data_IF_334213538961
#
_entry.id   IF_334213538961
#
_cell.length_a   1.000
_cell.length_b   1.000
_cell.length_c   1.000
_cell.angle_alpha   90.00
_cell.angle_beta   90.00
_cell.angle_gamma   90.00
#
_symmetry.space_group_name_H-M   'P 1'
#
loop_
_entity.id
_entity.type
_entity.pdbx_description
1 polymer ?
#
# COMPACT_ATOMS: atom_id res chain seq x y z
N UNK A 1 -38.55 63.76 10.98
CA UNK A 1 -37.94 63.15 12.25
C UNK A 1 -37.08 61.84 11.99
N UNK A 2 -35.73 62.39 11.54
CA UNK A 2 -34.98 63.28 12.77
C UNK A 2 -33.80 62.00 13.01
N UNK A 3 -32.19 61.75 12.95
CA UNK A 3 -31.54 62.65 12.30
C UNK A 3 -30.23 61.66 11.57
N UNK A 4 -29.61 61.94 10.52
CA UNK A 4 -28.99 62.60 10.57
C UNK A 4 -28.06 63.10 11.36
N UNK A 5 -26.38 62.92 10.99
CA UNK A 5 -25.68 63.78 10.20
C UNK A 5 -24.10 62.71 10.26
N UNK A 6 -23.11 62.51 9.17
CA UNK A 6 -22.50 63.63 8.45
C UNK A 6 -21.38 63.77 8.83
N UNK A 7 -20.41 64.43 7.49
CA UNK A 7 -19.12 64.93 7.29
C UNK A 7 -17.85 63.80 8.22
N UNK A 8 -17.11 63.85 6.62
CA UNK A 8 -16.09 64.35 5.74
C UNK A 8 -15.23 64.81 5.78
N UNK A 9 -14.07 64.88 5.20
CA UNK A 9 -13.23 65.65 4.21
C UNK A 9 -11.89 65.71 4.73
N UNK A 10 -10.37 65.77 3.97
CA UNK A 10 -9.61 65.83 3.78
C UNK A 10 -8.03 65.57 3.73
N UNK A 11 -7.50 64.55 3.04
CA UNK A 11 -7.27 65.66 1.64
C UNK A 11 -5.74 66.12 1.66
N UNK A 12 -5.21 65.98 0.25
CA UNK A 12 -3.33 66.18 -0.44
C UNK A 12 -2.00 65.74 0.45
N UNK A 13 -1.42 65.84 0.05
CA UNK A 13 -0.97 66.31 -1.22
C UNK A 13 0.51 65.24 -2.01
N UNK A 14 1.13 65.01 -2.97
CA UNK A 14 2.37 64.90 -3.76
C UNK A 14 3.12 63.90 -4.00
N UNK A 15 3.09 63.30 -5.04
CA UNK A 15 3.83 63.30 -6.73
C UNK A 15 5.23 62.87 -6.03
N UNK A 16 5.88 61.99 -6.34
CA UNK A 16 6.02 62.43 -8.25
C UNK A 16 6.87 60.91 -8.64
N UNK A 17 6.50 61.08 -9.52
CA UNK A 17 7.66 59.75 -10.45
C UNK A 17 8.26 58.76 -10.90
N UNK A 18 8.62 57.96 -10.99
CA UNK A 18 9.25 57.53 -12.41
C UNK A 18 9.15 55.80 -13.10
N UNK A 19 8.69 56.02 -14.30
CA UNK A 19 9.10 54.76 -15.56
C UNK A 19 9.72 55.22 -16.28
N UNK A 20 9.79 54.25 -17.49
CA UNK A 20 11.04 53.10 -17.06
C UNK A 20 11.65 52.96 -18.49
N UNK A 21 12.80 52.31 -18.00
CA UNK A 21 13.85 51.82 -19.55
C UNK A 21 14.45 50.60 -19.99
N UNK A 22 13.85 50.10 -20.37
CA UNK A 22 14.23 49.03 -21.96
C UNK A 22 15.17 48.27 -22.04
N UNK A 23 14.42 47.26 -22.25
CA UNK A 23 15.47 46.03 -23.14
C UNK A 23 17.17 46.20 -23.34
N UNK A 24 17.88 45.10 -23.25
CA UNK A 24 18.64 44.42 -23.94
C UNK A 24 18.72 42.86 -23.87
N UNK A 25 18.78 42.37 -25.02
CA UNK A 25 19.71 40.86 -25.07
C UNK A 25 19.26 40.96 -26.67
N UNK A 26 20.67 40.25 -27.38
CA UNK A 26 21.32 39.07 -26.65
C UNK A 26 22.90 39.11 -27.24
N UNK A 27 23.49 38.45 -27.08
CA UNK A 27 24.69 37.83 -27.68
C UNK A 27 25.42 36.27 -27.63
N UNK A 28 25.21 35.71 -28.76
CA UNK A 28 25.29 34.47 -29.08
C UNK A 28 27.00 34.82 -29.52
N UNK A 29 27.78 33.76 -29.04
CA UNK A 29 29.16 33.01 -29.88
C UNK A 29 29.90 32.41 -28.98
N UNK A 30 30.47 31.12 -29.03
CA UNK A 30 31.06 30.07 -29.87
C UNK A 30 31.79 29.18 -29.50
N UNK A 31 31.00 28.09 -29.20
CA UNK A 31 31.55 26.75 -30.26
C UNK A 31 32.68 26.35 -30.24
N UNK A 32 33.04 25.09 -29.45
CA UNK A 32 34.35 23.99 -30.16
C UNK A 32 34.17 22.89 -28.99
N UNK A 33 33.52 21.88 -29.38
CA UNK A 33 34.23 20.34 -29.91
C UNK A 33 35.07 20.04 -28.52
N UNK A 34 34.71 18.55 -28.27
CA UNK A 34 34.93 17.31 -28.64
C UNK A 34 35.00 16.60 -27.59
N UNK A 35 34.64 14.90 -28.19
CA UNK A 35 34.76 13.77 -28.67
C UNK A 35 33.72 12.36 -28.19
N UNK A 36 33.55 11.97 -28.98
CA UNK A 36 32.49 10.31 -28.42
C UNK A 36 33.90 9.60 -28.40
N UNK A 37 33.30 8.85 -27.36
CA UNK A 37 33.60 7.12 -27.21
C UNK A 37 33.25 6.61 -26.50
N UNK A 38 32.60 5.77 -27.15
CA UNK A 38 31.98 4.34 -26.41
C UNK A 38 32.60 3.38 -27.69
N UNK A 39 32.74 1.94 -27.26
CA UNK A 39 32.79 1.15 -26.18
C UNK A 39 34.20 -0.15 -26.28
N UNK A 40 34.80 -0.30 -25.95
CA UNK A 40 35.85 -1.38 -25.00
C UNK A 40 35.19 -2.98 -24.90
N UNK A 41 35.44 -3.71 -25.65
CA UNK A 41 34.70 -5.56 -25.69
C UNK A 41 35.91 -6.10 -25.21
N UNK A 42 35.87 -7.37 -24.09
CA UNK A 42 36.17 -8.24 -24.06
C UNK A 42 37.39 -9.14 -23.68
N UNK A 43 37.75 -9.96 -22.89
CA UNK A 43 38.51 -10.62 -22.86
C UNK A 43 37.76 -12.27 -22.25
N UNK A 44 37.80 -13.05 -23.00
CA UNK A 44 37.29 -14.70 -22.63
C UNK A 44 38.50 -15.32 -22.07
N UNK A 45 39.15 -16.61 -21.78
CA UNK A 45 38.05 -17.29 -21.68
C UNK A 45 38.51 -18.51 -19.97
N UNK A 46 38.04 -19.18 -19.33
CA UNK A 46 37.46 -20.31 -19.45
C UNK A 46 38.35 -22.01 -18.45
N UNK A 47 38.21 -23.14 -18.23
CA UNK A 47 37.19 -23.57 -17.62
C UNK A 47 37.35 -24.44 -16.61
N UNK A 48 36.06 -24.91 -15.99
CA UNK A 48 35.96 -26.75 -15.19
C UNK A 48 36.30 -26.57 -13.86
N UNK A 49 35.33 -27.08 -12.71
CA UNK A 49 35.15 -28.16 -13.03
C UNK A 49 33.40 -29.05 -12.55
N UNK A 50 32.52 -29.35 -13.05
CA UNK A 50 31.42 -30.37 -12.82
C UNK A 50 31.34 -30.95 -11.72
N UNK A 51 30.42 -30.78 -11.03
CA UNK A 51 30.49 -32.43 -9.77
C UNK A 51 28.48 -32.38 -9.91
N UNK A 52 28.17 -33.45 -10.26
CA UNK A 52 27.27 -34.53 -10.56
C UNK A 52 26.04 -34.94 -9.20
N UNK A 53 24.92 -34.43 -9.66
CA UNK A 53 23.94 -35.34 -9.29
C UNK A 53 22.83 -35.23 -7.92
N UNK A 54 22.07 -35.07 -7.58
CA UNK A 54 20.87 -36.28 -6.97
C UNK A 54 19.00 -35.43 -7.21
N UNK A 55 18.40 -35.78 -8.18
CA UNK A 55 17.00 -35.56 -8.42
C UNK A 55 16.08 -36.55 -7.05
N UNK A 56 15.41 -35.93 -6.42
CA UNK A 56 14.19 -36.33 -5.34
C UNK A 56 13.25 -36.66 -6.46
N UNK A 57 12.90 -37.66 -6.46
CA UNK A 57 10.99 -38.16 -7.18
C UNK A 57 10.05 -37.68 -5.82
N UNK A 58 9.13 -37.52 -5.72
CA UNK A 58 8.00 -36.96 -4.94
C UNK A 58 7.52 -38.26 -4.56
N UNK A 59 7.19 -38.17 -3.20
CA UNK A 59 6.34 -39.33 -2.55
C UNK A 59 4.55 -38.87 -2.70
N UNK A 60 4.06 -39.67 -2.74
CA UNK A 60 2.46 -39.78 -2.91
C UNK A 60 1.77 -39.99 -1.55
N UNK A 61 0.97 -39.38 -1.26
CA UNK A 61 0.16 -39.46 -0.02
C UNK A 61 -1.19 -39.90 -0.37
N UNK A 62 -1.93 -41.24 0.33
CA UNK A 62 -3.08 -41.89 0.37
C UNK A 62 -2.82 -42.76 1.81
N UNK A 63 -3.38 -41.89 2.67
CA UNK A 63 -5.06 -42.53 2.79
C UNK A 63 -5.56 -43.15 3.35
N UNK A 64 -6.47 -43.45 4.35
CA UNK A 64 -7.06 -44.82 5.68
C UNK A 64 -6.33 -45.12 6.59
N UNK A 65 -6.79 -45.17 7.57
CA UNK A 65 -7.89 -45.16 8.23
C UNK A 65 -8.59 -46.43 8.82
N UNK A 66 -7.95 -47.34 10.32
CA UNK A 66 -8.91 -47.69 10.82
C UNK A 66 -8.23 -48.30 11.68
N UNK A 67 -8.93 -47.59 12.97
CA UNK A 67 -9.17 -48.15 14.63
C UNK A 67 -9.30 -49.39 14.40
N UNK A 68 -8.61 -50.45 15.43
CA UNK A 68 -9.11 -51.28 16.38
C UNK A 68 -8.59 -52.16 17.49
N UNK A 69 -8.37 -51.54 18.26
CA UNK A 69 -8.38 -52.30 19.87
C UNK A 69 -8.47 -53.45 19.86
N UNK A 70 -7.82 -54.52 20.35
CA UNK A 70 -7.72 -55.88 20.66
C UNK A 70 -6.81 -56.36 21.64
N UNK A 71 -7.23 -56.57 22.61
CA UNK A 71 -5.96 -57.16 23.98
C UNK A 71 -5.47 -58.39 23.75
N UNK A 72 -3.76 -58.31 24.10
CA UNK A 72 -3.33 -59.63 24.52
C UNK A 72 -3.69 -60.87 24.55
N UNK A 73 -2.78 -61.77 24.07
CA UNK A 73 -2.26 -63.11 24.71
C UNK A 73 -0.84 -63.01 24.24
N UNK A 74 -0.52 -63.34 25.68
CA UNK A 74 1.28 -63.82 25.72
C UNK A 74 1.01 -65.81 25.08
N UNK A 75 1.58 -65.70 24.35
CA UNK A 75 2.49 -67.50 24.62
C UNK A 75 3.26 -67.37 23.87
N UNK A 76 4.39 -67.41 24.63
CA UNK A 76 6.09 -68.22 24.56
C UNK A 76 5.85 -69.10 23.50
N UNK A 77 6.73 -68.76 22.24
CA UNK A 77 8.16 -70.23 22.43
C UNK A 77 9.10 -69.79 21.29
N UNK A 78 10.52 -70.01 21.77
CA UNK A 78 12.03 -69.97 21.32
C UNK A 78 11.88 -69.77 19.53
N UNK A 79 13.02 -68.98 18.61
CA UNK A 79 13.82 -69.10 18.31
C UNK A 79 14.86 -68.02 17.91
N UNK A 80 16.12 -67.57 18.34
CA UNK A 80 17.47 -67.52 17.67
C UNK A 80 17.47 -66.11 16.39
N UNK A 81 18.44 -64.89 17.14
CA UNK A 81 19.34 -64.72 16.87
C UNK A 81 19.22 -64.57 15.30
N UNK A 82 18.99 -62.99 14.84
CA UNK A 82 19.65 -62.86 13.58
C UNK A 82 19.08 -61.04 14.38
N UNK A 83 20.18 -60.32 14.30
CA UNK A 83 20.80 -58.49 14.34
C UNK A 83 20.47 -58.51 13.00
N UNK A 84 19.63 -56.98 12.73
CA UNK A 84 20.58 -56.17 11.86
C UNK A 84 20.38 -54.68 12.39
N UNK A 85 21.97 -54.43 11.92
CA UNK A 85 22.29 -53.26 12.24
C UNK A 85 21.74 -51.74 13.23
N UNK A 86 21.77 -51.02 14.05
CA UNK A 86 21.05 -49.94 14.71
C UNK A 86 20.66 -48.82 13.25
N UNK A 87 19.44 -48.48 12.91
CA UNK A 87 19.20 -47.75 12.20
C UNK A 87 19.74 -46.65 13.00
N UNK A 88 20.29 -45.53 12.33
CA UNK A 88 20.32 -44.18 12.84
C UNK A 88 18.71 -43.44 13.70
N UNK A 89 19.23 -43.37 15.05
CA UNK A 89 18.06 -42.70 15.59
C UNK A 89 18.10 -41.02 15.77
N UNK A 90 16.84 -40.55 15.07
CA UNK A 90 16.94 -39.12 15.20
C UNK A 90 16.59 -38.91 16.30
N UNK A 91 17.77 -38.45 17.37
CA UNK A 91 18.05 -37.54 18.27
C UNK A 91 16.98 -36.45 18.41
N UNK A 92 15.90 -36.89 18.85
CA UNK A 92 14.82 -35.20 20.15
C UNK A 92 15.32 -35.37 21.04
N UNK A 93 15.93 -34.33 20.54
CA UNK A 93 16.95 -32.69 21.48
C UNK A 93 15.72 -32.73 22.74
N UNK A 94 15.87 -33.30 23.44
CA UNK A 94 14.75 -32.92 25.09
C UNK A 94 15.07 -31.56 25.38
N UNK A 95 13.84 -30.58 24.96
CA UNK A 95 13.60 -29.44 25.14
C UNK A 95 13.41 -29.55 26.42
N UNK A 96 14.13 -28.76 27.66
CA UNK A 96 13.51 -27.94 28.85
C UNK A 96 12.58 -27.25 28.64
N UNK A 97 11.89 -27.30 29.85
CA UNK A 97 10.48 -26.60 30.41
C UNK A 97 10.99 -24.68 29.45
N UNK A 98 11.95 -24.43 30.26
CA UNK A 98 12.78 -23.17 28.99
C UNK A 98 12.66 -23.09 27.85
N UNK A 99 12.59 -24.24 27.22
CA UNK A 99 12.56 -24.09 25.75
C UNK A 99 11.48 -24.61 24.73
N UNK A 100 10.52 -24.63 25.80
CA UNK A 100 8.99 -24.83 25.49
C UNK A 100 8.20 -23.48 25.51
N UNK A 101 8.25 -22.60 26.40
CA UNK A 101 8.13 -21.22 26.58
C UNK A 101 8.66 -19.71 26.28
N UNK A 102 8.30 -19.42 25.36
CA UNK A 102 9.58 -18.12 24.40
C UNK A 102 8.08 -17.14 24.75
N UNK A 103 9.06 -15.84 24.94
CA UNK A 103 7.98 -14.60 25.22
C UNK A 103 9.07 -13.80 23.67
N UNK A 104 8.39 -13.41 22.92
CA UNK A 104 8.48 -12.83 21.65
C UNK A 104 8.65 -10.96 22.22
N UNK A 105 9.08 -10.01 21.82
CA UNK A 105 8.84 -9.07 21.45
C UNK A 105 7.39 -8.48 20.32
N UNK A 106 7.28 -7.09 20.61
CA UNK A 106 5.86 -7.00 19.17
C UNK A 106 6.34 -6.92 18.22
N UNK A 107 7.15 -6.46 17.93
CA UNK A 107 7.67 -6.81 16.33
C UNK A 107 8.17 -8.24 16.18
N UNK A 108 9.09 -8.90 16.77
CA UNK A 108 9.12 -10.00 16.41
C UNK A 108 7.74 -11.41 16.34
N UNK A 109 6.70 -11.04 17.53
CA UNK A 109 5.35 -11.25 17.29
C UNK A 109 4.87 -10.73 15.84
N UNK A 110 5.03 -9.53 15.46
CA UNK A 110 4.27 -9.29 13.70
C UNK A 110 5.19 -10.12 12.82
N UNK A 111 6.35 -10.21 13.19
CA UNK A 111 7.01 -10.56 11.78
C UNK A 111 6.99 -12.68 11.49
N UNK A 112 6.63 -13.26 12.97
CA UNK A 112 6.73 -14.46 13.12
C UNK A 112 4.64 -14.93 12.76
N UNK A 113 3.49 -14.06 13.03
CA UNK A 113 2.27 -14.13 13.13
C UNK A 113 1.98 -13.19 12.08
N UNK A 114 1.66 -13.04 11.38
CA UNK A 114 1.47 -11.66 10.25
C UNK A 114 -0.34 -11.94 9.99
N UNK A 115 -0.77 -12.80 10.17
CA UNK A 115 -2.28 -12.95 9.85
C UNK A 115 -2.93 -12.33 10.69
N UNK A 116 -3.06 -11.77 11.50
CA UNK A 116 -4.01 -10.73 12.65
C UNK A 116 -3.64 -9.48 12.41
N UNK A 117 -2.39 -9.43 11.56
CA UNK A 117 -1.84 -7.46 11.38
C UNK A 117 -1.85 -7.59 9.71
N UNK A 118 -1.83 -8.28 9.03
CA UNK A 118 -1.73 -7.63 7.51
C UNK A 118 -2.53 -9.20 7.20
N UNK A 119 -2.87 -10.29 7.31
CA UNK A 119 -3.12 -10.98 6.99
C UNK A 119 -2.12 -12.00 6.14
N UNK A 120 -2.32 -13.15 5.49
CA UNK A 120 -1.75 -14.20 5.31
C UNK A 120 -0.59 -13.54 4.05
N UNK A 121 0.69 -14.19 4.10
CA UNK A 121 1.87 -13.88 3.74
C UNK A 121 1.85 -15.21 2.49
N UNK A 122 0.73 -16.24 2.63
CA UNK A 122 1.15 -17.09 1.17
C UNK A 122 0.10 -16.60 0.16
N UNK A 123 0.48 -16.98 -1.15
CA UNK A 123 0.22 -16.21 -2.33
C UNK A 123 -1.43 -17.21 -2.12
N UNK A 124 -2.57 -16.86 -2.55
CA UNK A 124 -3.54 -17.44 -2.51
C UNK A 124 -4.39 -17.05 -4.11
N UNK A 125 -5.46 -17.95 -4.78
CA UNK A 125 -5.34 -17.66 -6.19
C UNK A 125 -7.36 -17.52 -5.75
N UNK A 126 -8.16 -16.33 -6.37
CA UNK A 126 -9.04 -16.02 -5.99
C UNK A 126 -9.94 -14.94 -7.35
N UNK A 127 -10.78 -15.56 -7.81
CA UNK A 127 -11.69 -14.72 -8.51
C UNK A 127 -11.75 -13.60 -8.43
N UNK A 128 -11.17 -12.07 -8.54
CA UNK A 128 -12.19 -11.43 -8.33
C UNK A 128 -11.49 -9.81 -9.19
N UNK A 129 -12.35 -8.74 -8.94
CA UNK A 129 -12.33 -7.58 -10.13
C UNK A 129 -10.56 -6.77 -10.17
N UNK A 130 -10.11 -6.93 -11.42
CA UNK A 130 -8.84 -6.20 -11.50
C UNK A 130 -8.84 -5.15 -12.21
N UNK A 131 -7.85 -4.26 -12.70
CA UNK A 131 -7.90 -3.51 -13.33
C UNK A 131 -6.18 -3.70 -14.47
N UNK A 132 -7.11 -3.68 -15.87
CA UNK A 132 -6.78 -4.38 -16.90
C UNK A 132 -5.80 -2.69 -17.24
N UNK A 133 -4.28 -2.65 -17.46
CA UNK A 133 -3.80 -1.31 -17.52
C UNK A 133 -4.30 -0.84 -19.65
N UNK A 134 -4.12 -2.07 -20.14
CA UNK A 134 -4.11 -1.79 -21.40
C UNK A 134 -5.26 -1.47 -22.18
N UNK A 135 -6.21 -2.03 -21.71
CA UNK A 135 -7.78 -1.67 -22.23
C UNK A 135 -8.81 -0.73 -21.29
N UNK A 136 -7.99 -0.43 -20.02
CA UNK A 136 -8.41 0.26 -19.01
C UNK A 136 -9.91 0.68 -18.99
N UNK A 137 -9.85 -1.05 -18.62
CA UNK A 137 -11.04 -1.23 -17.62
C UNK A 137 -10.72 -2.44 -16.76
N UNK A 138 -12.65 -2.59 -16.05
CA UNK A 138 -12.29 -3.37 -14.43
C UNK A 138 -12.42 -4.86 -15.49
N UNK A 139 -11.46 -5.96 -15.11
CA UNK A 139 -12.05 -7.40 -15.22
C UNK A 139 -12.16 -7.87 -14.55
N UNK A 140 -12.54 -9.09 -14.70
CA UNK A 140 -12.70 -9.84 -13.41
C UNK A 140 -12.97 -11.19 -13.63
N UNK A 141 -11.30 -12.20 -12.98
CA UNK A 141 -10.64 -13.18 -13.40
C UNK A 141 -10.27 -13.52 -12.25
N UNK A 142 -9.58 -14.60 -11.89
CA UNK A 142 -8.61 -15.68 -11.34
C UNK A 142 -7.44 -14.69 -11.56
N UNK A 143 -7.07 -14.60 -10.06
CA UNK A 143 -5.95 -13.38 -9.56
C UNK A 143 -5.22 -14.28 -8.10
N UNK A 144 -3.75 -14.71 -8.73
CA UNK A 144 -3.16 -15.05 -7.76
C UNK A 144 -2.55 -14.19 -7.09
N UNK A 145 -2.36 -13.82 -5.57
CA UNK A 145 -2.01 -12.66 -5.18
C UNK A 145 -1.22 -13.14 -3.80
N UNK A 146 -0.77 -12.47 -2.73
CA UNK A 146 -0.32 -12.43 -1.31
C UNK A 146 -1.41 -11.04 -0.57
N UNK A 147 -2.42 -11.50 0.43
CA UNK A 147 -2.90 -10.49 1.55
C UNK A 147 -2.15 -9.71 1.86
N UNK A 148 -1.18 -10.07 2.59
CA UNK A 148 -0.16 -9.65 3.25
C UNK A 148 0.20 -7.94 2.37
N UNK A 149 1.06 -8.75 1.06
CA UNK A 149 1.57 -7.52 0.08
C UNK A 149 0.82 -6.44 -0.18
N UNK A 150 -0.55 -6.68 -0.34
CA UNK A 150 -2.17 -6.01 -0.65
C UNK A 150 -2.48 -5.05 0.22
N UNK A 151 -2.26 -5.93 1.43
CA UNK A 151 -3.00 -4.77 2.64
C UNK A 151 -2.14 -3.90 3.20
N UNK A 152 -0.90 -4.05 3.14
CA UNK A 152 0.23 -2.66 3.32
C UNK A 152 0.03 -1.44 2.51
N UNK A 153 0.02 -2.17 1.07
CA UNK A 153 -0.22 -1.34 0.22
C UNK A 153 -1.53 -0.35 0.62
N UNK A 154 -2.43 -0.75 0.64
CA UNK A 154 -3.78 -0.57 1.16
C UNK A 154 -3.80 0.63 2.36
N UNK A 155 -3.09 0.33 3.29
CA UNK A 155 -2.79 0.76 4.56
C UNK A 155 -2.37 2.44 4.38
N UNK A 156 -1.57 2.58 3.77
CA UNK A 156 -1.06 3.90 2.90
C UNK A 156 -1.84 4.70 1.82
N UNK A 157 -2.64 3.94 1.36
CA UNK A 157 -3.61 4.73 0.59
C UNK A 157 -4.99 5.09 1.66
N UNK A 158 -5.34 4.03 1.98
CA UNK A 158 -6.28 4.44 3.05
C UNK A 158 -5.66 5.80 4.28
N UNK A 159 -4.74 5.76 5.20
CA UNK A 159 -4.14 6.86 5.41
C UNK A 159 -4.34 8.56 4.59
N UNK A 160 -4.12 8.10 3.02
CA UNK A 160 -3.73 9.28 2.26
C UNK A 160 -5.34 9.83 2.14
N UNK A 161 -6.27 9.34 2.18
CA UNK A 161 -7.50 8.79 2.08
C UNK A 161 -7.87 9.82 3.57
N UNK A 162 -7.56 9.51 4.67
CA UNK A 162 -8.28 10.18 6.38
C UNK A 162 -7.59 11.39 5.87
N UNK A 163 -6.22 11.79 5.27
CA UNK A 163 -5.92 13.09 5.01
C UNK A 163 -7.47 14.08 4.37
N UNK A 164 -7.97 13.39 4.20
CA UNK A 164 -9.19 14.43 3.06
C UNK A 164 -10.46 14.68 4.31
N UNK A 165 -10.25 14.04 5.28
CA UNK A 165 -11.39 13.87 6.30
C UNK A 165 -10.71 15.33 7.42
N UNK A 166 -9.37 15.03 7.62
CA UNK A 166 -8.75 15.45 8.78
C UNK A 166 -8.89 17.15 8.21
N UNK A 167 -8.29 17.16 7.00
CA UNK A 167 -8.10 18.48 5.75
C UNK A 167 -9.10 18.41 4.30
N UNK A 168 -10.29 19.16 4.48
CA UNK A 168 -11.32 19.28 3.42
C UNK A 168 -10.52 20.15 2.39
N UNK A 169 -9.30 20.90 2.62
CA UNK A 169 -8.59 21.24 1.32
C UNK A 169 -7.59 20.24 0.54
N UNK A 170 -7.58 19.40 1.28
CA UNK A 170 -6.85 18.58 0.39
C UNK A 170 -7.51 18.34 -1.28
N UNK A 171 -6.76 18.17 -2.21
CA UNK A 171 -7.79 17.50 -3.70
C UNK A 171 -6.93 16.77 -4.20
N UNK A 172 -5.63 16.13 -4.01
CA UNK A 172 -4.83 15.63 -4.70
C UNK A 172 -4.27 13.83 -4.13
N UNK A 173 -4.45 13.37 -4.73
CA UNK A 173 -3.76 12.01 -4.62
C UNK A 173 -2.82 11.88 -5.75
N UNK A 174 -1.19 11.12 -5.77
CA UNK A 174 -0.55 10.53 -6.47
C UNK A 174 -0.11 9.15 -5.98
N UNK A 175 -0.44 8.13 -6.70
CA UNK A 175 0.28 6.96 -6.45
C UNK A 175 1.28 6.57 -7.94
N UNK A 176 2.18 6.07 -7.45
CA UNK A 176 3.02 5.80 -8.22
C UNK A 176 3.23 4.25 -7.74
N UNK A 177 3.53 3.36 -8.76
CA UNK A 177 3.94 1.65 -8.84
C UNK A 177 4.67 1.60 -9.82
N UNK A 178 5.93 1.74 -9.35
CA UNK A 178 7.07 1.11 -10.18
C UNK A 178 7.77 -0.72 -10.11
N UNK A 179 7.24 -0.78 -11.35
CA UNK A 179 6.96 -2.81 -11.02
C UNK A 179 8.26 -3.41 -11.15
N UNK A 180 9.31 -2.50 -11.81
CA UNK A 180 10.56 -2.75 -12.26
C UNK A 180 11.20 -3.04 -11.17
N UNK A 181 11.28 -2.01 -10.36
CA UNK A 181 12.15 -1.50 -9.16
C UNK A 181 11.41 -1.98 -7.47
N UNK A 182 9.95 -2.39 -8.12
CA UNK A 182 9.04 -2.52 -6.81
C UNK A 182 9.11 -1.40 -5.97
N UNK A 183 9.55 0.14 -6.21
CA UNK A 183 9.18 0.67 -5.33
C UNK A 183 7.65 1.20 -5.19
N UNK A 184 7.09 1.72 -4.22
CA UNK A 184 5.80 1.76 -4.35
C UNK A 184 5.69 3.46 -3.41
N UNK A 185 4.85 4.45 -4.31
CA UNK A 185 5.11 6.07 -3.49
C UNK A 185 3.17 6.30 -3.97
N UNK A 186 2.88 6.98 -2.33
CA UNK A 186 1.51 7.35 -2.15
C UNK A 186 1.76 8.97 -1.54
N UNK A 187 1.57 10.06 -2.22
CA UNK A 187 1.93 11.36 -2.27
C UNK A 187 0.24 12.08 -1.78
N UNK A 188 -0.42 12.50 -1.02
CA UNK A 188 -1.30 13.59 -0.65
C UNK A 188 -0.48 14.98 -0.73
N UNK A 189 -1.52 16.37 -1.16
CA UNK A 189 -1.67 17.06 -0.30
C UNK A 189 -2.12 17.49 0.46
N UNK A 190 -2.31 18.99 1.37
CA UNK A 190 -3.26 19.25 2.29
C UNK A 190 -2.19 18.86 3.00
N UNK A 191 -2.62 19.57 4.53
CA UNK A 191 -1.88 19.55 5.25
C UNK A 191 -1.35 18.33 5.72
N UNK A 192 0.50 18.63 5.98
CA UNK A 192 1.48 17.70 6.08
C UNK A 192 1.27 17.19 7.81
N UNK A 193 2.14 16.00 8.22
CA UNK A 193 2.77 15.79 9.47
C UNK A 193 3.87 17.04 10.18
N UNK A 194 2.73 17.73 11.51
CA UNK A 194 3.87 18.36 12.25
C UNK A 194 5.09 18.21 12.32
N UNK A 195 6.13 18.88 11.95
CA UNK A 195 7.66 18.39 12.40
C UNK A 195 8.17 19.39 13.58
N UNK A 196 7.41 18.80 14.57
CA UNK A 196 7.58 19.05 15.53
C UNK A 196 8.43 17.94 16.80
N UNK A 197 9.32 18.02 17.83
CA UNK A 197 9.58 17.14 18.97
C UNK A 197 8.55 17.12 19.52
N UNK A 198 7.82 15.92 20.03
CA UNK A 198 6.73 15.43 20.54
C UNK A 198 7.27 15.60 22.02
N UNK A 199 6.11 16.10 23.03
CA UNK A 199 6.51 17.09 24.52
C UNK A 199 6.92 15.74 25.08
N UNK A 200 6.52 14.56 24.95
CA UNK A 200 6.73 13.09 26.00
C UNK A 200 7.38 12.32 25.53
N UNK A 201 7.47 11.70 24.63
CA UNK A 201 8.32 10.90 23.62
C UNK A 201 9.68 11.62 23.01
N UNK A 202 10.26 12.89 23.08
CA UNK A 202 11.20 13.38 23.03
C UNK A 202 11.65 13.71 22.10
N UNK A 203 11.12 12.62 20.67
CA UNK A 203 11.41 12.37 19.06
C UNK A 203 10.46 13.47 18.26
N UNK A 204 11.20 13.34 16.94
CA UNK A 204 10.28 13.96 16.27
C UNK A 204 9.08 13.21 15.84
N UNK A 205 7.68 14.21 15.56
CA UNK A 205 6.11 13.40 15.55
C UNK A 205 6.03 12.68 14.17
N UNK A 206 6.98 13.25 12.79
CA UNK A 206 6.94 12.13 11.76
C UNK A 206 7.19 11.05 12.54
N UNK A 207 9.03 10.49 12.80
CA UNK A 207 9.11 9.38 13.80
C UNK A 207 8.66 8.74 14.36
N UNK A 208 7.87 8.88 15.38
CA UNK A 208 7.11 8.63 15.90
C UNK A 208 5.91 7.91 15.74
N UNK A 209 5.37 8.53 14.80
CA UNK A 209 3.87 7.92 14.04
C UNK A 209 4.21 7.09 13.00
N UNK A 210 5.27 7.02 13.12
CA UNK A 210 5.89 6.20 11.40
C UNK A 210 6.83 4.88 11.87
N UNK A 211 7.39 5.07 12.91
CA UNK A 211 8.63 4.49 13.35
C UNK A 211 7.89 3.40 14.75
N UNK A 212 7.44 4.03 15.51
CA UNK A 212 6.90 3.29 16.74
C UNK A 212 5.50 2.41 16.80
N UNK A 213 5.29 1.36 16.86
CA UNK A 213 3.50 1.09 17.03
C UNK A 213 3.22 1.40 17.93
N UNK A 214 1.86 1.42 18.30
CA UNK A 214 0.70 1.82 19.10
C UNK A 214 0.96 3.46 18.97
N UNK A 215 1.08 4.18 18.01
CA UNK A 215 1.21 5.64 17.78
C UNK A 215 -0.20 5.94 16.75
N UNK A 216 -1.00 6.96 16.84
CA UNK A 216 -2.41 7.28 16.56
C UNK A 216 -2.47 8.96 16.65
N UNK A 217 -3.45 9.76 15.51
CA UNK A 217 -4.22 10.46 16.56
C UNK A 217 -5.60 10.54 16.48
N UNK A 218 -5.87 9.09 16.59
CA UNK A 218 -7.46 8.67 16.50
C UNK A 218 -7.32 7.48 17.99
N UNK A 219 -7.41 7.68 18.91
CA UNK A 219 -7.24 7.31 20.26
C UNK A 219 -8.38 7.87 21.32
N UNK A 220 -8.81 8.92 20.83
CA UNK A 220 -9.32 9.67 21.67
C UNK A 220 -10.70 9.14 20.84
N UNK A 221 -11.79 8.71 21.76
CA UNK A 221 -13.14 7.76 21.17
C UNK A 221 -13.79 8.42 21.55
N UNK A 222 -13.89 9.69 22.60
CA UNK A 222 -15.12 11.04 22.29
C UNK A 222 -15.22 12.03 21.32
N UNK A 223 -14.15 11.89 20.09
CA UNK A 223 -14.52 12.36 18.98
C UNK A 223 -14.80 11.29 18.16
N UNK A 224 -15.91 11.35 17.80
CA UNK A 224 -16.48 11.00 16.41
C UNK A 224 -15.95 11.36 15.38
N UNK A 225 -14.68 10.52 14.83
CA UNK A 225 -14.26 10.57 13.16
C UNK A 225 -14.68 9.69 12.86
N UNK A 226 -14.57 9.74 11.37
CA UNK A 226 -15.22 9.08 9.65
C UNK A 226 -13.94 8.67 9.04
N UNK A 227 -12.96 8.07 9.66
CA UNK A 227 -11.26 8.00 8.97
C UNK A 227 -10.95 6.47 9.42
N UNK A 228 -10.52 5.79 8.34
CA UNK A 228 -10.42 4.67 8.31
C UNK A 228 -9.50 4.17 9.72
N UNK A 229 -8.63 4.89 9.55
CA UNK A 229 -7.84 4.63 10.82
C UNK A 229 -7.71 4.96 11.73
N UNK A 230 -7.73 3.38 12.82
CA UNK A 230 -8.36 3.49 14.32
C UNK A 230 -7.14 2.83 15.21
N UNK A 231 -6.65 1.96 14.93
CA UNK A 231 -5.61 1.12 15.91
C UNK A 231 -3.95 1.81 15.75
N UNK A 232 -3.82 2.49 15.05
CA UNK A 232 -2.95 3.05 14.77
C UNK A 232 -1.19 1.90 14.58
N UNK A 233 -1.57 1.50 13.59
CA UNK A 233 -0.99 0.22 13.14
C UNK A 233 -0.54 0.41 11.77
N UNK A 234 -1.34 0.73 10.75
CA UNK A 234 -1.00 0.70 9.36
C UNK A 234 -0.22 1.30 8.67
N UNK A 235 0.14 2.02 9.18
CA UNK A 235 1.82 2.17 8.22
C UNK A 235 3.12 1.71 9.23
N UNK A 236 2.97 1.79 10.04
CA UNK A 236 4.03 0.88 10.61
C UNK A 236 3.80 -0.61 10.45
N UNK A 237 2.86 -1.25 10.41
CA UNK A 237 3.34 -2.46 9.46
C UNK A 237 3.69 -2.42 7.99
N UNK A 238 3.46 -1.32 7.75
CA UNK A 238 4.27 -1.35 5.94
C UNK A 238 5.52 -1.14 6.57
N UNK A 239 6.40 -0.28 7.24
CA UNK A 239 7.61 -0.24 7.12
C UNK A 239 8.06 -1.06 7.92
N UNK A 240 7.34 -2.62 8.98
CA UNK A 240 7.62 -3.53 8.99
C UNK A 240 7.98 -4.52 7.80
N UNK A 241 6.85 -4.47 7.38
CA UNK A 241 7.20 -5.17 5.89
C UNK A 241 7.76 -4.72 4.72
N UNK A 242 8.98 -3.95 4.49
CA UNK A 242 9.21 -3.10 3.36
C UNK A 242 10.97 -3.50 4.28
N UNK A 243 11.41 -3.71 3.24
CA UNK A 243 13.24 -3.47 3.03
C UNK A 243 13.55 -1.92 2.89
N UNK A 244 12.87 -0.69 2.64
CA UNK A 244 13.14 0.48 2.45
C UNK A 244 11.46 1.02 2.79
N UNK A 245 11.76 2.24 3.66
CA UNK A 245 10.45 3.08 3.98
C UNK A 245 10.92 4.15 4.56
N UNK A 246 10.10 5.24 3.80
CA UNK A 246 10.42 6.18 3.19
C UNK A 246 9.53 7.34 3.57
N UNK A 247 9.57 8.32 4.47
CA UNK A 247 8.53 9.58 4.76
C UNK A 247 9.05 11.05 4.18
N UNK A 248 8.29 11.04 3.51
CA UNK A 248 8.92 12.89 2.95
C UNK A 248 7.48 14.17 3.55
N UNK A 249 7.71 14.86 4.17
CA UNK A 249 5.88 15.73 4.63
C UNK A 249 6.98 17.46 4.74
N UNK A 250 5.77 18.35 4.60
CA UNK A 250 6.09 19.66 4.20
C UNK A 250 5.27 19.86 5.47
N UNK A 251 5.31 21.28 6.42
CA UNK A 251 4.58 21.71 7.48
C UNK A 251 4.86 23.50 6.82
N UNK A 252 3.65 24.08 6.39
CA UNK A 252 3.98 25.30 6.48
C UNK A 252 3.87 26.15 7.32
N UNK A 253 3.11 25.64 9.09
CA UNK A 253 3.30 25.85 9.95
C UNK A 253 4.47 25.90 11.05
N UNK A 254 5.61 24.99 10.77
CA UNK A 254 6.88 25.27 11.20
C UNK A 254 7.90 25.66 10.32
N UNK A 255 7.36 26.07 8.84
CA UNK A 255 8.00 26.10 8.02
C UNK A 255 9.45 25.51 7.31
N UNK A 256 8.97 23.97 7.59
CA UNK A 256 9.91 22.99 7.47
C UNK A 256 9.62 22.13 6.12
N UNK A 257 10.82 21.12 5.98
CA UNK A 257 10.28 19.80 5.27
C UNK A 257 11.49 18.64 5.99
N UNK A 258 10.63 17.11 5.91
CA UNK A 258 11.08 16.79 6.88
C UNK A 258 11.00 15.47 5.90
N UNK A 259 12.27 14.21 5.84
CA UNK A 259 12.56 13.25 5.36
C UNK A 259 13.71 12.23 6.02
N UNK A 260 12.72 11.47 6.41
CA UNK A 260 13.54 9.67 7.14
C UNK A 260 13.08 8.92 6.46
N UNK A 261 14.11 7.96 6.57
CA UNK A 261 14.43 6.58 5.82
C UNK A 261 14.24 5.63 7.16
N UNK A 262 13.61 4.51 6.75
CA UNK A 262 13.87 3.14 7.71
C UNK A 262 13.96 2.51 6.82
N UNK A 263 15.03 1.26 7.50
CA UNK A 263 15.51 0.10 6.54
C UNK A 263 15.49 -1.17 7.40
N UNK A 264 15.63 -1.92 6.73
CA UNK A 264 15.55 -3.73 7.81
C UNK A 264 13.91 -3.93 8.32
N UNK A 265 12.89 -3.75 7.70
CA UNK A 265 11.56 -3.95 8.15
C UNK A 265 11.29 -2.97 9.39
N UNK A 266 11.78 -1.70 9.62
CA UNK A 266 11.69 -0.97 10.62
C UNK A 266 12.57 -0.81 11.64
N UNK A 267 13.23 -1.92 11.62
CA UNK A 267 14.23 -2.31 12.56
C UNK A 267 15.36 -1.12 12.77
N UNK A 268 15.77 -0.47 11.54
CA UNK A 268 17.09 0.61 11.50
C UNK A 268 16.23 2.35 10.87
N UNK A 269 16.40 2.69 12.07
CA UNK A 269 15.63 4.46 11.83
C UNK A 269 17.25 5.49 11.49
N UNK A 270 16.62 5.80 10.36
CA UNK A 270 18.02 6.78 9.83
C UNK A 270 17.57 7.92 10.27
N UNK A 271 19.03 8.89 9.95
CA UNK A 271 18.48 10.05 10.42
C UNK A 271 17.61 11.24 10.04
N UNK A 272 16.83 11.29 10.36
CA UNK A 272 15.96 12.76 9.85
C UNK A 272 16.77 14.09 9.32
N UNK A 273 16.12 14.05 7.63
CA UNK A 273 17.03 15.33 7.19
C UNK A 273 15.54 16.56 7.45
N UNK A 274 16.16 17.94 7.88
CA UNK A 274 15.06 19.01 7.85
C UNK A 274 15.70 19.96 6.88
N UNK A 275 15.25 20.42 6.63
CA UNK A 275 15.26 21.73 5.65
C UNK A 275 14.09 23.01 5.57
N UNK A 276 14.21 23.75 5.50
CA UNK A 276 13.17 24.89 5.19
C UNK A 276 12.33 24.87 3.94
N UNK A 277 11.37 25.33 4.39
CA UNK A 277 9.99 25.26 3.55
C UNK A 277 9.64 26.40 2.84
N UNK A 278 10.78 27.13 2.21
CA UNK A 278 10.81 28.62 1.92
C UNK A 278 9.40 28.53 1.05
N UNK A 279 8.86 27.81 -0.32
CA UNK A 279 7.42 27.75 -0.98
C UNK A 279 6.46 27.47 -0.05
N UNK A 280 5.99 27.18 1.19
CA UNK A 280 4.74 27.07 2.15
C UNK A 280 4.01 25.42 1.42
N UNK A 281 4.83 24.68 0.88
CA UNK A 281 4.21 23.45 0.58
C UNK A 281 3.60 22.62 1.64
N UNK A 282 2.47 22.11 2.07
CA UNK A 282 1.56 20.98 2.54
C UNK A 282 2.04 19.76 1.79
N UNK A 283 2.38 18.85 2.37
CA UNK A 283 2.21 17.84 1.51
C UNK A 283 2.43 16.38 2.28
N UNK A 284 2.44 15.00 2.19
CA UNK A 284 2.74 14.07 3.22
C UNK A 284 3.19 12.72 2.02
N UNK A 285 4.45 12.31 1.85
CA UNK A 285 4.81 11.29 0.66
C UNK A 285 5.33 10.41 1.55
N UNK A 286 4.66 9.25 1.34
CA UNK A 286 5.72 7.63 1.59
C UNK A 286 5.98 6.58 0.92
N UNK A 287 7.02 6.60 0.53
CA UNK A 287 7.49 5.50 -0.62
C UNK A 287 8.21 4.44 0.02
N UNK A 288 8.12 3.27 -0.44
CA UNK A 288 8.51 2.00 0.19
C UNK A 288 8.35 0.81 -0.70
N UNK A 289 9.70 0.01 -0.55
CA UNK A 289 9.95 -1.14 -1.44
C UNK A 289 9.86 -2.32 -0.55
N UNK A 290 8.29 -3.03 -0.45
CA UNK A 290 7.81 -4.25 -0.09
C UNK A 290 9.18 -5.19 0.17
N UNK A 291 9.36 -6.27 1.49
CA UNK A 291 10.05 -7.11 1.87
C UNK A 291 9.45 -8.31 0.90
N UNK A 292 9.63 -8.23 -0.26
CA UNK A 292 9.09 -9.35 -1.45
C UNK A 292 9.67 -10.82 -0.64
N UNK A 293 10.24 -10.99 -0.30
CA UNK A 293 11.19 -12.50 0.41
C UNK A 293 10.12 -12.77 1.51
N UNK A 294 9.79 -12.22 2.09
CA UNK A 294 8.91 -12.26 3.49
C UNK A 294 7.13 -12.99 2.70
N UNK A 295 7.20 -12.52 1.62
CA UNK A 295 5.88 -12.91 0.94
C UNK A 295 5.93 -14.24 -0.47
N UNK A 296 7.32 -14.72 -0.50
CA UNK A 296 7.68 -15.48 -1.37
C UNK A 296 7.20 -15.03 -2.36
N UNK A 297 7.75 -14.24 -2.64
CA UNK A 297 7.79 -13.17 -3.91
C UNK A 297 9.27 -12.21 -4.59
N UNK A 298 9.48 -12.54 -5.59
CA UNK A 298 10.68 -11.82 -6.47
C UNK A 298 10.65 -10.37 -6.40
N UNK A 299 9.16 -9.73 -6.40
CA UNK A 299 9.15 -8.50 -7.03
C UNK A 299 7.70 -8.16 -7.00
N UNK A 300 6.90 -7.02 -7.95
CA UNK A 300 5.74 -6.69 -8.40
C UNK A 300 5.16 -7.75 -9.69
N UNK A 301 4.25 -8.51 -9.84
CA UNK A 301 3.96 -9.25 -10.51
C UNK A 301 2.82 -8.50 -11.44
N UNK A 302 1.63 -9.48 -12.19
CA UNK A 302 1.00 -8.42 -13.38
C UNK A 302 -0.17 -8.42 -12.28
N UNK A 303 -0.54 -9.96 -11.48
CA UNK A 303 -1.39 -9.93 -10.75
C UNK A 303 -1.67 -9.27 -9.64
N UNK A 304 -0.73 -9.10 -9.16
CA UNK A 304 -0.68 -8.03 -7.82
C UNK A 304 -0.21 -6.71 -8.50
N UNK A 305 -0.07 -6.33 -9.56
CA UNK A 305 0.43 -4.54 -9.87
C UNK A 305 -1.61 -4.73 -10.42
N UNK A 306 -2.20 -5.46 -11.15
CA UNK A 306 -3.49 -5.28 -11.73
C UNK A 306 -4.31 -4.84 -10.76
N UNK A 307 -4.47 -5.43 -9.41
CA UNK A 307 -5.18 -5.42 -8.07
C UNK A 307 -4.50 -3.81 -7.09
N UNK A 308 -3.52 -3.63 -7.20
CA UNK A 308 -3.01 -2.57 -6.73
C UNK A 308 -3.33 -1.04 -7.41
N UNK A 309 -3.38 -1.13 -9.10
CA UNK A 309 -3.80 -0.30 -9.62
C UNK A 309 -5.47 0.28 -9.91
N UNK A 310 -5.92 -1.51 -9.41
CA UNK A 310 -7.35 -1.35 -9.25
C UNK A 310 -7.99 -0.31 -7.56
N UNK A 311 -7.25 -1.07 -6.94
CA UNK A 311 -7.41 0.33 -5.54
C UNK A 311 -7.02 1.28 -5.70
N UNK A 312 -6.00 1.79 -6.56
CA UNK A 312 -5.97 3.08 -6.72
C UNK A 312 -7.05 3.78 -7.52
N UNK A 313 -8.02 3.01 -8.60
CA UNK A 313 -9.19 3.70 -9.21
C UNK A 313 -10.11 3.75 -8.20
N UNK A 314 -10.40 2.82 -6.60
CA UNK A 314 -11.10 2.46 -5.88
C UNK A 314 -11.13 3.75 -4.78
N UNK A 315 -9.82 3.99 -5.04
CA UNK A 315 -9.85 5.69 -3.97
C UNK A 315 -10.58 7.38 -5.14
N UNK A 316 -10.24 6.41 -6.34
CA UNK A 316 -10.59 7.68 -7.52
C UNK A 316 -12.24 7.52 -7.36
N UNK A 317 -13.06 6.62 -6.92
CA UNK A 317 -14.35 6.66 -6.47
C UNK A 317 -15.08 6.69 -5.55
N UNK A 318 -13.95 6.47 -4.19
CA UNK A 318 -14.75 6.77 -2.96
C UNK A 318 -14.55 7.66 -2.15
N UNK A 319 -13.15 8.51 -2.39
CA UNK A 319 -13.13 9.80 -2.04
C UNK A 319 -13.82 10.98 -2.48
N UNK A 320 -14.32 11.49 -2.13
CA UNK A 320 -15.02 13.01 -2.76
C UNK A 320 -14.31 13.90 -3.34
N UNK A 321 -14.18 15.00 -3.63
CA UNK A 321 -13.69 15.60 -4.44
C UNK A 321 -12.36 16.14 -4.29
N UNK A 322 -10.99 14.94 -4.94
CA UNK A 322 -10.32 14.76 -5.05
C UNK A 322 -9.74 14.40 -6.43
N UNK A 323 -8.36 14.60 -6.33
CA UNK A 323 -7.49 13.75 -8.36
C UNK A 323 -6.92 13.28 -7.90
N UNK A 324 -7.06 11.82 -8.12
CA UNK A 324 -6.14 10.96 -7.98
C UNK A 324 -5.70 10.73 -9.42
N UNK A 325 -4.46 10.70 -9.43
CA UNK A 325 -3.47 9.76 -10.54
C UNK A 325 -2.65 8.68 -10.11
N UNK A 326 -2.24 8.16 -11.14
CA UNK A 326 -1.71 6.73 -10.98
C UNK A 326 -0.55 6.71 -12.39
N UNK A 327 1.00 6.60 -12.11
CA UNK A 327 1.81 7.15 -12.44
C UNK A 327 2.13 7.93 -13.59
N UNK A 328 1.56 9.10 -12.97
CA UNK A 328 1.61 10.53 -13.82
C UNK A 328 -0.23 10.79 -14.31
N UNK A 329 -0.08 9.70 -14.94
CA UNK A 329 -1.63 9.71 -15.19
C UNK A 329 -2.89 10.16 -14.38
N UNK A 330 -3.98 11.04 -14.85
CA UNK A 330 -4.80 11.24 -14.17
C UNK A 330 -6.08 10.41 -14.32
N UNK A 331 -6.84 9.64 -13.72
CA UNK A 331 -7.86 8.84 -13.44
C UNK A 331 -8.96 9.73 -13.78
N UNK A 332 -9.73 9.25 -14.73
CA UNK A 332 -11.12 10.59 -15.25
C UNK A 332 -12.28 9.96 -14.57
N UNK A 333 -12.16 9.76 -13.31
CA UNK A 333 -13.56 9.30 -12.17
C UNK A 333 -14.06 10.42 -11.37
N UNK A 334 -14.66 11.17 -11.35
CA UNK A 334 -15.68 11.95 -10.78
C UNK A 334 -16.47 11.87 -9.44
N UNK A 335 -16.79 10.53 -9.60
CA UNK A 335 -18.32 10.43 -8.45
C UNK A 335 -17.87 8.77 -8.48
N UNK A 336 -18.64 8.25 -7.63
CA UNK A 336 -18.76 7.06 -7.33
C UNK A 336 -19.49 6.33 -7.97
N UNK A 337 -20.86 6.74 -8.55
CA UNK A 337 -21.21 6.71 -10.18
C UNK A 337 -20.56 5.85 -11.15
N UNK A 338 -20.06 7.36 -11.35
CA UNK A 338 -18.63 7.07 -12.40
C UNK A 338 -18.05 5.59 -12.27
N UNK A 339 -17.75 5.27 -10.84
CA UNK A 339 -16.77 4.13 -10.59
C UNK A 339 -17.76 2.77 -11.18
N UNK A 340 -18.69 2.36 -10.55
CA UNK A 340 -20.06 1.77 -10.57
C UNK A 340 -19.94 1.42 -12.14
N UNK A 341 -20.22 2.21 -12.92
CA UNK A 341 -20.50 2.05 -14.51
C UNK A 341 -19.11 1.53 -15.02
N UNK A 342 -17.85 1.92 -14.38
CA UNK A 342 -16.85 0.58 -15.32
C UNK A 342 -17.03 -0.99 -15.06
N UNK A 343 -17.77 -1.38 -14.11
CA UNK A 343 -17.92 -2.74 -13.55
C UNK A 343 -18.86 -3.30 -14.55
N UNK A 344 -20.06 -2.48 -14.61
CA UNK A 344 -20.75 -2.81 -15.86
C UNK A 344 -20.87 -2.45 -17.02
N UNK A 345 -20.08 -1.37 -17.79
CA UNK A 345 -19.28 -1.45 -18.78
C UNK A 345 -18.44 -2.61 -19.35
N UNK A 346 -17.28 -3.67 -18.35
CA UNK A 346 -16.64 -4.43 -18.68
C UNK A 346 -17.52 -5.68 -18.38
N UNK A 347 -18.00 -5.90 -18.00
CA UNK A 347 -19.42 -7.01 -18.07
C UNK A 347 -19.92 -7.20 -19.33
N UNK A 348 -20.54 -6.08 -20.13
CA UNK A 348 -20.74 -6.18 -21.18
C UNK A 348 -20.24 -6.48 -22.54
N UNK A 349 -18.54 -6.04 -22.38
CA UNK A 349 -17.76 -6.39 -23.50
C UNK A 349 -17.09 -7.77 -23.45
N UNK A 350 -17.35 -8.43 -22.13
CA UNK A 350 -16.99 -9.41 -22.03
C UNK A 350 -17.82 -10.94 -22.34
N UNK A 351 -19.30 -10.26 -22.51
CA UNK A 351 -20.84 -10.99 -22.69
C UNK A 351 -20.18 -11.21 -24.84
N UNK A 352 -19.35 -9.84 -25.37
CA UNK A 352 -19.75 -9.84 -26.83
C UNK A 352 -21.04 -9.84 -27.48
N UNK A 353 -20.89 -9.34 -28.66
CA UNK A 353 -22.26 -9.15 -29.55
C UNK A 353 -23.15 -9.90 -29.55
N UNK A 354 -22.58 -11.52 -28.71
CA UNK A 354 -24.29 -12.01 -28.49
C UNK A 354 -25.32 -11.54 -27.42
N UNK A 355 -24.98 -10.06 -27.13
CA UNK A 355 -25.80 -9.45 -25.84
C UNK A 355 -26.92 -8.78 -26.57
N UNK A 356 -27.71 -9.09 -27.52
CA UNK A 356 -28.73 -9.00 -28.30
C UNK A 356 -29.70 -8.34 -26.73
N UNK A 357 -29.42 -7.51 -25.84
CA UNK A 357 -30.36 -7.21 -24.56
C UNK A 357 -30.10 -5.38 -24.11
N UNK A 358 -31.07 -5.55 -23.45
CA UNK A 358 -31.28 -3.78 -22.89
C UNK A 358 -29.71 -3.42 -22.47
N UNK A 359 -29.03 -2.56 -22.62
CA UNK A 359 -27.91 -2.12 -21.95
C UNK A 359 -27.94 -2.20 -19.98
N UNK A 360 -27.76 -2.90 -19.66
CA UNK A 360 -27.25 -3.64 -18.26
C UNK A 360 -27.33 -1.82 -17.85
N UNK A 361 -28.19 -1.60 -17.01
CA UNK A 361 -28.56 -0.24 -16.20
C UNK A 361 -28.13 -0.12 -15.00
N UNK A 362 -26.78 0.31 -15.12
CA UNK A 362 -26.64 0.81 -13.17
C UNK A 362 -27.99 1.26 -12.46
N UNK A 363 -28.97 0.96 -11.62
CA UNK A 363 -29.34 1.51 -10.61
C UNK A 363 -28.74 2.35 -9.54
N UNK A 364 -28.36 3.48 -9.46
CA UNK A 364 -27.94 4.12 -8.85
C UNK A 364 -28.36 5.86 -7.85
N UNK A 365 -28.34 5.62 -6.55
CA UNK A 365 -29.16 6.58 -5.82
C UNK A 365 -27.86 6.73 -4.37
N UNK A 366 -28.10 8.27 -4.53
CA UNK A 366 -27.04 8.91 -3.12
C UNK A 366 -28.33 8.86 -2.23
N UNK A 367 -28.26 7.87 -1.06
CA UNK A 367 -29.58 7.88 -0.17
C UNK A 367 -29.61 9.16 0.97
N UNK A 368 -28.13 9.31 1.28
CA UNK A 368 -27.39 10.44 2.04
C UNK A 368 -26.40 10.59 1.41
N UNK A 369 -25.86 11.76 2.42
CA UNK A 369 -24.37 12.10 2.47
C UNK A 369 -23.26 11.35 2.99
N UNK A 370 -23.57 10.13 3.39
CA UNK A 370 -23.06 9.09 3.92
C UNK A 370 -23.33 7.79 3.38
N UNK A 371 -24.10 7.87 2.57
CA UNK A 371 -24.47 6.43 1.82
C UNK A 371 -24.87 6.77 0.46
N UNK A 372 -24.24 5.74 -1.08
CA UNK A 372 -24.26 5.43 -1.74
C UNK A 372 -24.41 3.72 -2.40
N UNK A 373 -25.42 3.88 -2.81
CA UNK A 373 -25.74 2.40 -3.80
C UNK A 373 -25.83 2.31 -5.19
N UNK A 374 -25.13 1.37 -5.53
CA UNK A 374 -25.09 0.81 -7.11
C UNK A 374 -25.52 -0.01 -7.24
N UNK A 375 -26.95 -0.64 -7.80
CA UNK A 375 -27.74 -1.92 -8.24
C UNK A 375 -27.32 -2.20 -9.64
N UNK A 376 -27.12 -3.29 -9.66
CA UNK A 376 -26.77 -4.06 -10.80
C UNK A 376 -27.04 -5.02 -11.29
N UNK A 377 -27.59 -6.07 -12.16
CA UNK A 377 -27.75 -7.67 -12.12
C UNK A 377 -26.27 -8.29 -12.48
N UNK A 378 -26.13 -9.56 -11.58
CA UNK A 378 -25.47 -10.38 -11.78
C UNK A 378 -24.98 -11.72 -13.06
N UNK A 379 -23.99 -12.08 -13.51
CA UNK A 379 -24.41 -13.22 -13.98
C UNK A 379 -24.50 -14.37 -13.72
N UNK A 380 -24.83 -14.28 -12.60
CA UNK A 380 -26.13 -15.74 -12.27
C UNK A 380 -25.13 -15.82 -10.80
N UNK A 381 -24.68 -15.60 -9.90
CA UNK A 381 -24.15 -15.55 -8.61
C UNK A 381 -23.78 -13.71 -7.69
N UNK A 382 -24.12 -14.01 -6.47
CA UNK A 382 -24.36 -12.80 -5.52
C UNK A 382 -22.83 -12.27 -5.74
N UNK A 383 -22.61 -10.92 -5.99
CA UNK A 383 -21.61 -9.52 -5.80
C UNK A 383 -21.67 -9.08 -5.22
N UNK A 384 -20.58 -8.27 -4.65
CA UNK A 384 -20.60 -7.61 -3.92
C UNK A 384 -19.22 -6.52 -3.59
N UNK A 385 -19.34 -5.42 -4.07
CA UNK A 385 -18.24 -4.29 -3.73
C UNK A 385 -18.45 -3.30 -2.95
N UNK A 386 -18.15 -2.91 -1.95
CA UNK A 386 -18.51 -1.96 -0.19
C UNK A 386 -17.22 -1.61 0.12
N UNK A 387 -17.22 -0.24 0.29
CA UNK A 387 -16.46 0.80 1.21
C UNK A 387 -17.32 1.17 1.99
N UNK A 388 -15.98 1.31 3.11
CA UNK A 388 -16.54 2.39 4.86
C UNK A 388 -15.30 2.84 4.85
N UNK A 389 -15.80 4.11 4.86
CA UNK A 389 -14.51 5.60 5.36
C UNK A 389 -13.34 5.00 4.00
N UNK A 390 -13.49 4.65 2.93
CA UNK A 390 -12.56 4.36 1.92
C UNK A 390 -11.83 3.01 2.41
N UNK A 391 -12.23 1.87 3.07
CA UNK A 391 -11.54 1.06 3.13
C UNK A 391 -12.60 -0.26 2.32
N UNK A 392 -11.82 -0.92 1.59
CA UNK A 392 -12.70 -2.03 0.72
C UNK A 392 -12.88 -3.34 1.54
N UNK A 393 -14.91 -3.62 1.85
CA UNK A 393 -14.93 -4.30 2.80
C UNK A 393 -15.10 -5.90 2.08
N UNK A 394 -14.23 -6.34 1.44
CA UNK A 394 -14.32 -7.04 0.48
C UNK A 394 -14.98 -8.69 0.98
N UNK A 395 -15.11 -8.83 2.15
CA UNK A 395 -15.80 -9.95 2.81
C UNK A 395 -17.40 -9.49 2.88
N UNK A 396 -17.50 -7.98 3.39
CA UNK A 396 -19.08 -7.42 3.78
C UNK A 396 -18.96 -7.32 5.30
N UNK A 397 -19.49 -6.18 5.46
CA UNK A 397 -19.25 -6.25 7.18
C UNK A 397 -20.94 -5.63 7.48
N UNK A 398 -20.96 -5.70 8.34
CA UNK A 398 -22.45 -5.31 9.53
C UNK A 398 -22.44 -3.50 10.10
#
# INVERSE_FOLDING_TARGET
MSDSEDFNMGGDSGSEDFQPKTKKAPAKAKAASTSKAAPKAKTAAAPKKKATGKVLKPIDNKKDDSDNDGAWIVKDDESKDDEPEPSATIQRKDKGASDMYEKLTQLEHILKRPDTYIGSIEAISQKMWTFDEETKRMVYRDVKFVPGLFKIVDEILVNAADNKINDSSMDTIKVDIDVEEGLISVYNNGKGIPIEIHSKEKIWIPEMIFGHLLTSSNYDDDEKKLTGGRNGYGAKLTNIYSTEFTVETADKKTEQKYKQTWTNNMSKPGKAKITKNSRGEEFTKVSFRPDFKRFGMEGIDNDIASLLRRRVYDMAGTVKNIKVFLNGERIKIKNFKQYVEMYVNSAKENAGEAAEGPKPTVIFEEISPRWEVGFALSDGSFQQISFANSIATTKGEK
#
